data_IF_493719821315
#
_entry.id   IF_493719821315
#
_cell.length_a   1.000
_cell.length_b   1.000
_cell.length_c   1.000
_cell.angle_alpha   90.00
_cell.angle_beta   90.00
_cell.angle_gamma   90.00
#
_symmetry.space_group_name_H-M   'P 1'
#
loop_
_entity.id
_entity.type
_entity.pdbx_description
1 polymer ?
#
# COMPACT_ATOMS: atom_id res chain seq x y z
N UNK A 1 -1.79 -16.90 -1.20
CA UNK A 1 -2.63 -15.98 -0.74
C UNK A 1 -3.86 -15.85 -2.23
N UNK A 2 -4.42 -15.77 -1.56
CA UNK A 2 -5.95 -15.71 -2.51
C UNK A 2 -6.69 -14.00 -3.01
N UNK A 3 -6.29 -13.64 -1.95
CA UNK A 3 -7.01 -11.94 -1.80
C UNK A 3 -6.08 -11.10 -1.13
N UNK A 4 -6.19 -9.65 -1.90
CA UNK A 4 -5.29 -8.26 -1.07
C UNK A 4 -6.23 -7.48 -0.85
N UNK A 5 -5.83 -6.39 0.31
CA UNK A 5 -7.18 -5.30 0.34
C UNK A 5 -6.36 -4.23 0.38
N UNK A 6 -6.54 -3.02 -0.08
CA UNK A 6 -5.65 -1.99 0.41
C UNK A 6 -6.60 -1.13 0.39
N UNK A 7 -5.93 -0.28 1.13
CA UNK A 7 -6.78 1.81 0.94
C UNK A 7 -5.99 2.93 1.46
N UNK A 8 -6.42 3.19 0.91
CA UNK A 8 -5.37 5.19 0.78
C UNK A 8 -4.22 4.46 -0.18
N UNK A 9 -4.49 4.03 -1.44
CA UNK A 9 -3.19 4.19 -2.50
C UNK A 9 -3.31 4.41 -3.66
N UNK A 10 -2.22 5.22 -4.12
CA UNK A 10 -2.40 6.15 -5.19
C UNK A 10 -3.75 6.18 -5.65
N UNK A 11 -4.30 5.96 -6.65
CA UNK A 11 -5.42 6.60 -6.98
C UNK A 11 -6.98 6.12 -6.08
N UNK A 12 -6.84 5.20 -5.37
CA UNK A 12 -7.97 4.73 -4.63
C UNK A 12 -7.95 5.03 -3.25
N UNK A 13 -9.09 5.81 -3.19
CA UNK A 13 -9.07 6.23 -1.47
C UNK A 13 -9.63 5.39 -0.37
N UNK A 14 -10.92 4.81 -0.86
CA UNK A 14 -11.34 3.64 -0.01
C UNK A 14 -10.87 2.36 -0.55
N UNK A 15 -11.27 1.19 1.11
CA UNK A 15 -10.41 0.48 0.58
C UNK A 15 -11.32 -0.58 -0.73
N UNK A 16 -10.11 -1.33 -0.95
CA UNK A 16 -10.42 -2.27 -2.45
C UNK A 16 -9.97 -3.54 -2.09
N UNK A 17 -11.17 -4.51 -2.90
CA UNK A 17 -10.16 -5.85 -2.60
C UNK A 17 -9.85 -6.66 -4.01
N UNK A 18 -9.05 -6.99 -3.77
CA UNK A 18 -8.74 -7.89 -5.35
C UNK A 18 -8.24 -9.34 -5.02
N UNK A 19 -9.05 -9.69 -5.42
CA UNK A 19 -9.17 -11.66 -5.58
C UNK A 19 -8.45 -11.85 -6.63
N UNK A 20 -7.40 -12.81 -6.24
CA UNK A 20 -6.57 -13.49 -7.17
C UNK A 20 -6.50 -14.90 -7.76
N UNK A 21 -6.90 -14.88 -9.21
CA UNK A 21 -6.99 -16.26 -9.59
C UNK A 21 -5.82 -16.64 -10.21
N UNK A 22 -5.50 -17.95 -10.55
CA UNK A 22 -4.32 -17.99 -11.44
C UNK A 22 -3.94 -17.55 -12.90
N UNK A 23 -4.89 -16.99 -12.86
CA UNK A 23 -5.31 -15.61 -14.34
C UNK A 23 -5.82 -14.78 -14.03
N UNK A 24 -5.07 -13.28 -13.95
CA UNK A 24 -5.78 -12.07 -13.53
C UNK A 24 -5.43 -11.17 -14.61
N UNK A 25 -6.99 -10.67 -14.99
CA UNK A 25 -6.80 -9.58 -16.07
C UNK A 25 -7.04 -8.35 -15.39
N UNK A 26 -6.39 -7.22 -15.47
CA UNK A 26 -6.48 -5.64 -14.99
C UNK A 26 -7.11 -5.04 -16.28
N UNK A 27 -8.28 -4.30 -16.75
CA UNK A 27 -8.91 -3.50 -17.62
C UNK A 27 -9.60 -2.28 -16.89
N UNK A 28 -9.69 -1.11 -17.74
CA UNK A 28 -9.73 -0.04 -17.20
C UNK A 28 -8.91 0.76 -18.11
N UNK A 29 -9.60 1.87 -18.31
CA UNK A 29 -8.96 3.66 -18.80
C UNK A 29 -7.39 3.74 -18.04
N UNK A 30 -7.07 4.28 -19.46
CA UNK A 30 -5.38 4.82 -19.05
C UNK A 30 -5.93 5.87 -17.45
N UNK A 31 -4.64 5.32 -16.69
CA UNK A 31 -4.27 5.92 -15.52
C UNK A 31 -5.42 5.75 -14.32
N UNK A 32 -6.05 4.66 -14.52
CA UNK A 32 -7.18 3.71 -13.70
C UNK A 32 -6.77 3.03 -12.38
N UNK A 33 -5.33 3.16 -12.18
CA UNK A 33 -4.24 2.52 -11.20
C UNK A 33 -3.97 0.95 -11.56
N UNK A 34 -4.44 0.60 -12.76
CA UNK A 34 -3.71 -0.78 -13.08
C UNK A 34 -2.51 -1.15 -12.87
N UNK A 35 -1.30 -0.46 -13.68
CA UNK A 35 -0.05 -0.25 -12.99
C UNK A 35 0.45 -0.55 -11.68
N UNK A 36 -0.38 0.27 -11.29
CA UNK A 36 -0.25 0.74 -9.33
C UNK A 36 -1.07 -1.12 -8.38
N UNK A 37 -1.78 -1.26 -8.95
CA UNK A 37 -2.40 -2.83 -8.83
C UNK A 37 -1.78 -4.01 -8.95
N UNK A 38 -0.82 -3.96 -9.98
CA UNK A 38 0.13 -4.95 -10.84
C UNK A 38 1.55 -4.80 -10.05
N UNK A 39 1.75 -3.93 -9.40
CA UNK A 39 2.93 -3.38 -8.66
C UNK A 39 3.11 -4.11 -7.05
N UNK A 40 1.69 -3.92 -6.59
CA UNK A 40 1.30 -3.93 -5.18
C UNK A 40 1.72 -5.49 -5.01
N UNK A 41 1.64 -6.47 -5.43
CA UNK A 41 2.11 -7.95 -4.73
C UNK A 41 3.45 -7.63 -5.10
N UNK A 42 4.31 -7.56 -5.53
CA UNK A 42 5.89 -6.98 -5.81
C UNK A 42 6.28 -6.66 -4.48
N UNK A 43 5.76 -5.26 -4.34
CA UNK A 43 6.27 -4.64 -3.35
C UNK A 43 5.83 -5.35 -1.95
N UNK A 44 5.03 -6.01 -2.00
CA UNK A 44 4.47 -6.91 -0.22
C UNK A 44 5.05 -7.75 -0.65
N UNK A 45 5.95 -8.44 -1.37
CA UNK A 45 6.54 -9.82 -0.95
C UNK A 45 7.93 -9.33 -0.85
N UNK A 46 8.38 -8.53 -1.34
CA UNK A 46 9.93 -7.34 -0.65
C UNK A 46 9.50 -7.09 0.45
N UNK A 47 9.08 -6.85 1.07
CA UNK A 47 8.79 -5.97 2.03
C UNK A 47 8.52 -6.78 3.56
N UNK A 48 8.02 -8.30 3.11
CA UNK A 48 7.91 -9.22 3.99
C UNK A 48 9.24 -9.74 4.12
N UNK A 49 10.43 -10.11 2.76
CA UNK A 49 11.77 -10.55 3.13
C UNK A 49 12.43 -9.68 4.52
N UNK A 50 12.21 -8.91 4.79
CA UNK A 50 12.94 -7.67 5.93
C UNK A 50 14.49 -7.49 5.97
N UNK A 51 14.64 -7.77 4.31
CA UNK A 51 16.13 -7.35 4.28
C UNK A 51 16.47 -5.78 4.67
N UNK A 52 15.53 -5.16 4.79
CA UNK A 52 15.80 -3.42 5.23
C UNK A 52 15.18 -3.21 6.22
N UNK A 53 15.14 -1.89 6.83
CA UNK A 53 14.52 -1.55 8.21
C UNK A 53 13.81 -1.38 8.01
N UNK A 54 13.24 -0.26 6.85
CA UNK A 54 12.14 0.77 6.56
C UNK A 54 10.56 -0.45 6.71
N UNK A 55 9.46 -0.24 6.86
CA UNK A 55 8.32 -1.06 6.62
C UNK A 55 8.00 -0.83 4.86
N UNK A 56 8.07 -0.55 4.56
CA UNK A 56 8.24 -0.51 2.94
C UNK A 56 9.06 0.06 2.29
N UNK A 57 9.57 -0.43 1.01
CA UNK A 57 10.96 -0.60 -0.52
C UNK A 57 10.06 -0.08 -1.51
N UNK A 58 9.97 1.14 -1.71
CA UNK A 58 9.67 1.65 -2.62
C UNK A 58 9.93 1.85 -3.99
N UNK A 59 11.02 1.12 -4.26
CA UNK A 59 12.21 0.65 -5.46
C UNK A 59 12.86 -0.72 -5.18
N UNK A 60 11.48 -1.49 -5.86
CA UNK A 60 12.68 -2.76 -6.52
C UNK A 60 12.80 -3.75 -7.77
N UNK A 61 14.10 -3.38 -7.95
CA UNK A 61 14.65 -3.47 -9.20
C UNK A 61 14.20 -2.85 -10.50
N UNK A 62 13.66 -3.09 -11.23
CA UNK A 62 12.91 -2.43 -12.50
C UNK A 62 11.76 -1.89 -11.82
N UNK A 63 10.86 -2.31 -10.57
CA UNK A 63 9.92 -1.72 -9.89
C UNK A 63 10.03 -0.63 -9.13
N UNK A 64 9.88 0.48 -9.95
CA UNK A 64 9.46 1.88 -8.81
C UNK A 64 8.08 1.47 -8.35
N UNK A 65 7.52 2.18 -7.57
CA UNK A 65 6.06 2.87 -7.20
C UNK A 65 6.19 3.88 -6.51
N UNK A 66 6.97 4.87 -6.10
CA UNK A 66 7.05 6.61 -6.28
C UNK A 66 8.77 6.56 -5.03
N UNK A 67 8.99 7.97 -4.76
CA UNK A 67 10.35 8.69 -4.31
C UNK A 67 9.74 8.34 -2.92
N UNK A 68 8.75 8.65 -2.44
CA UNK A 68 8.34 8.88 -1.06
C UNK A 68 7.21 8.34 -0.90
N UNK A 69 7.08 7.69 0.28
CA UNK A 69 5.74 7.01 0.83
C UNK A 69 4.68 8.00 0.81
N UNK A 70 4.91 8.89 0.73
CA UNK A 70 3.39 10.19 -0.25
C UNK A 70 2.78 10.12 -1.16
N UNK A 71 4.26 8.98 -2.15
CA UNK A 71 3.47 8.88 -3.45
C UNK A 71 3.11 7.57 -3.23
N UNK A 72 3.01 6.79 -2.30
CA UNK A 72 1.88 5.72 -2.40
C UNK A 72 0.52 6.38 -1.81
N UNK A 73 0.25 7.25 -1.24
CA UNK A 73 -0.31 7.72 -0.11
C UNK A 73 -1.80 8.34 -1.05
N UNK A 74 -3.49 8.41 -1.28
CA UNK A 74 -3.99 8.58 -2.21
C UNK A 74 -3.90 10.26 -1.73
N UNK A 75 -3.96 11.26 -2.81
CA UNK A 75 -4.29 12.20 -2.80
C UNK A 75 -2.52 13.54 -2.21
N UNK A 76 -1.54 12.27 -2.04
CA UNK A 76 0.00 12.40 -1.07
C UNK A 76 -0.41 13.27 0.19
N UNK A 77 -1.32 12.68 0.98
CA UNK A 77 -1.56 12.99 2.33
C UNK A 77 -1.07 11.94 3.46
N UNK A 78 -0.16 12.37 4.05
CA UNK A 78 0.65 11.62 5.09
C UNK A 78 0.08 12.08 6.42
N UNK A 79 -0.56 13.54 6.63
CA UNK A 79 -0.74 13.57 8.28
C UNK A 79 -2.06 13.53 8.49
N UNK A 80 -2.16 13.77 9.96
CA UNK A 80 -3.50 13.18 10.61
C UNK A 80 -3.98 12.16 10.43
N UNK A 81 -3.31 10.90 10.94
CA UNK A 81 -3.74 9.21 11.10
C UNK A 81 -3.91 9.34 9.79
N UNK A 82 -3.82 9.45 8.73
CA UNK A 82 -4.00 8.75 7.47
C UNK A 82 -2.91 7.62 7.00
N UNK A 83 -3.50 6.14 7.37
CA UNK A 83 -2.65 5.03 6.60
C UNK A 83 -2.76 4.86 5.33
N UNK A 84 -1.63 4.31 5.31
CA UNK A 84 -1.74 2.70 4.07
C UNK A 84 -2.13 1.71 4.85
N UNK A 85 -3.49 0.86 4.50
CA UNK A 85 -3.57 -0.17 4.93
C UNK A 85 -3.51 -1.27 3.94
N UNK A 86 -2.42 -2.12 3.98
CA UNK A 86 -2.87 -3.43 3.36
C UNK A 86 -3.11 -4.62 4.19
N UNK A 87 -4.05 -6.02 3.36
CA UNK A 87 -4.39 -6.86 4.02
C UNK A 87 -3.99 -8.04 3.13
N UNK A 88 -3.61 -9.60 3.44
CA UNK A 88 -3.33 -10.80 2.82
C UNK A 88 -3.69 -11.70 3.46
N UNK A 89 -4.78 -12.31 2.47
CA UNK A 89 -5.69 -12.97 3.14
C UNK A 89 -5.53 -14.52 2.65
N UNK A 90 -5.43 -15.82 2.97
CA UNK A 90 -5.67 -17.51 2.26
C UNK A 90 -7.22 -17.84 3.00
N UNK A 91 -7.28 -19.02 2.84
CA UNK A 91 -7.97 -19.72 3.38
C UNK A 91 -7.58 -20.39 4.55
N UNK A 92 -6.47 -19.62 5.34
CA UNK A 92 -6.31 -20.56 6.62
C UNK A 92 -5.31 -19.16 7.20
N UNK A 93 -5.55 -17.93 6.84
CA UNK A 93 -4.50 -17.34 7.66
C UNK A 93 -4.77 -15.46 7.45
N UNK A 94 -4.48 -14.87 7.83
CA UNK A 94 -4.64 -13.08 7.28
C UNK A 94 -3.29 -12.33 7.56
N UNK A 95 -3.08 -11.41 7.27
CA UNK A 95 -2.51 -10.61 7.90
C UNK A 95 -2.90 -9.18 7.42
N UNK A 96 -3.21 -8.17 8.31
CA UNK A 96 -3.00 -6.97 8.14
C UNK A 96 -2.62 -5.61 8.98
N UNK A 97 -1.73 -5.18 8.02
CA UNK A 97 -0.79 -4.00 8.13
C UNK A 97 -1.69 -2.44 8.04
N UNK A 98 -0.90 -1.65 8.92
CA UNK A 98 -1.26 -0.30 8.47
C UNK A 98 0.11 0.71 8.94
N UNK A 99 -0.02 1.54 8.07
CA UNK A 99 1.15 2.49 7.37
C UNK A 99 1.04 3.73 7.79
N UNK A 100 1.72 4.34 8.77
CA UNK A 100 1.56 6.03 8.87
C UNK A 100 3.16 6.48 8.95
N UNK A 101 3.00 7.52 8.57
CA UNK A 101 4.26 8.16 8.62
C UNK A 101 3.89 9.15 9.81
N UNK A 102 4.87 8.96 10.49
CA UNK A 102 5.06 10.02 11.69
C UNK A 102 5.77 11.27 11.74
N UNK A 103 6.03 12.42 12.07
CA UNK A 103 6.41 13.56 12.21
C UNK A 103 6.01 13.92 13.45
N UNK A 104 7.41 13.50 14.16
CA UNK A 104 7.77 14.03 15.63
C UNK A 104 7.13 15.56 16.04
N UNK A 105 7.39 16.91 15.19
CA UNK A 105 6.72 18.24 15.77
C UNK A 105 5.09 17.99 15.69
N UNK A 106 4.60 17.43 14.32
CA UNK A 106 3.42 17.51 13.72
C UNK A 106 2.32 16.03 14.91
N UNK A 107 2.74 15.39 15.22
CA UNK A 107 2.23 14.21 15.99
C UNK A 107 1.38 14.57 17.22
N UNK A 108 2.60 15.39 17.63
CA UNK A 108 2.35 15.49 19.57
C UNK A 108 0.86 16.92 19.15
N UNK A 109 0.99 17.61 18.38
CA UNK A 109 -0.45 18.65 18.23
C UNK A 109 -2.00 17.69 17.51
N UNK A 110 -2.11 16.66 17.30
CA UNK A 110 -2.59 15.87 16.70
C UNK A 110 -3.60 15.13 17.80
N UNK A 111 -2.49 15.24 18.75
CA UNK A 111 -3.55 14.27 19.97
C UNK A 111 -4.37 14.91 21.06
N UNK A 112 -3.87 17.07 20.88
CA UNK A 112 -4.68 17.57 21.58
C UNK A 112 -5.62 18.67 20.94
N UNK A 113 -6.30 18.25 19.71
CA UNK A 113 -7.60 17.98 19.18
C UNK A 113 -8.78 16.97 19.18
#
# INVERSE_FOLDING_TARGET
MNKITFENYKSFKDKQELVIKPITILLGKNSSGKSSIAKLPSMIEHSLKGEFPEPLQLINDEVELGAEFRDLMHGRKTTGANALKIGLYSPVESLEVSIFQTNQVTDLYSVLK
#
